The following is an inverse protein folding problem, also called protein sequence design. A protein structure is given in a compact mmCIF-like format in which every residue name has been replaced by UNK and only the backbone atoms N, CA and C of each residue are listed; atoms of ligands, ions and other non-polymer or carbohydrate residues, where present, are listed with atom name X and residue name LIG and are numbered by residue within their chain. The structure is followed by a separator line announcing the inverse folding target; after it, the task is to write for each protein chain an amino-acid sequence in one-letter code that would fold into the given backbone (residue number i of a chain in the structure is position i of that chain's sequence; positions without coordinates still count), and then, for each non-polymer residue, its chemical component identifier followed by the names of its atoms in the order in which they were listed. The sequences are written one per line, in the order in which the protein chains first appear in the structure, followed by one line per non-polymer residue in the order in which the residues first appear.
data_IF_684637879314
#
_entry.id   IF_684637879314
#
_cell.length_a   1.000
_cell.length_b   1.000
_cell.length_c   1.000
_cell.angle_alpha   90.00
_cell.angle_beta   90.00
_cell.angle_gamma   90.00
#
_symmetry.space_group_name_H-M   'P 1'
#
loop_
_entity.id
_entity.type
_entity.pdbx_description
1 polymer ?
2 polymer ?
3 non-polymer ?
4 water ?
#
# COMPACT_ATOMS: atom_id res chain seq x y z
N UNK A 4 -17.05 -46.70 7.70
CA UNK A 4 -17.92 -46.63 8.88
C UNK A 4 -18.73 -45.35 8.92
N UNK A 5 -19.77 -45.35 9.76
CA UNK A 5 -20.58 -44.15 9.95
C UNK A 5 -19.79 -43.08 10.70
N UNK A 6 -19.06 -43.48 11.74
CA UNK A 6 -18.26 -42.51 12.48
C UNK A 6 -17.12 -41.95 11.63
N UNK A 7 -16.55 -42.78 10.75
CA UNK A 7 -15.49 -42.30 9.88
C UNK A 7 -16.00 -41.25 8.90
N UNK A 8 -17.20 -41.46 8.36
CA UNK A 8 -17.75 -40.50 7.40
C UNK A 8 -18.26 -39.24 8.09
N UNK A 9 -18.75 -39.36 9.34
CA UNK A 9 -19.16 -38.17 10.08
C UNK A 9 -17.95 -37.32 10.45
N UNK A 10 -16.82 -37.96 10.78
CA UNK A 10 -15.62 -37.21 11.12
C UNK A 10 -15.06 -36.49 9.90
N UNK A 11 -15.14 -37.11 8.72
CA UNK A 11 -14.61 -36.47 7.53
C UNK A 11 -15.50 -35.33 7.06
N UNK A 12 -16.81 -35.40 7.33
CA UNK A 12 -17.68 -34.27 7.02
C UNK A 12 -17.28 -33.08 7.87
N UNK A 13 -17.09 -33.29 9.18
CA UNK A 13 -16.66 -32.21 10.05
C UNK A 13 -15.26 -31.72 9.70
N UNK A 14 -14.37 -32.64 9.30
CA UNK A 14 -13.04 -32.25 8.88
C UNK A 14 -13.08 -31.38 7.62
N UNK A 15 -13.89 -31.77 6.64
CA UNK A 15 -13.96 -31.03 5.39
C UNK A 15 -14.67 -29.70 5.58
N UNK A 16 -15.70 -29.66 6.43
CA UNK A 16 -16.37 -28.40 6.72
C UNK A 16 -15.40 -27.39 7.31
N UNK A 17 -14.50 -27.84 8.19
CA UNK A 17 -13.56 -26.94 8.81
C UNK A 17 -12.47 -26.50 7.84
N UNK A 18 -11.97 -27.43 7.01
CA UNK A 18 -10.94 -27.08 6.04
C UNK A 18 -11.48 -26.14 4.98
N UNK A 19 -12.70 -26.40 4.49
CA UNK A 19 -13.30 -25.52 3.48
C UNK A 19 -13.58 -24.14 4.03
N UNK A 20 -13.87 -24.03 5.33
CA UNK A 20 -14.13 -22.74 5.95
C UNK A 20 -12.87 -21.88 5.96
N UNK A 21 -11.73 -22.47 6.31
CA UNK A 21 -10.48 -21.71 6.32
C UNK A 21 -9.95 -21.47 4.91
N UNK A 22 -10.21 -22.39 3.99
CA UNK A 22 -9.81 -22.17 2.60
C UNK A 22 -10.58 -21.02 1.97
N UNK A 23 -11.87 -20.92 2.28
CA UNK A 23 -12.66 -19.78 1.81
C UNK A 23 -12.10 -18.47 2.35
N UNK A 24 -11.72 -18.46 3.64
CA UNK A 24 -11.14 -17.25 4.21
C UNK A 24 -9.75 -16.98 3.67
N UNK A 25 -9.03 -18.02 3.25
CA UNK A 25 -7.73 -17.81 2.63
C UNK A 25 -7.88 -17.22 1.22
N UNK A 26 -8.87 -17.71 0.47
CA UNK A 26 -9.17 -17.13 -0.84
C UNK A 26 -9.53 -15.66 -0.70
N UNK A 27 -10.29 -15.32 0.34
CA UNK A 27 -10.65 -13.93 0.57
C UNK A 27 -9.42 -13.08 0.89
N UNK A 28 -8.48 -13.63 1.66
CA UNK A 28 -7.27 -12.89 1.98
C UNK A 28 -6.38 -12.73 0.76
N UNK A 29 -6.29 -13.77 -0.07
CA UNK A 29 -5.43 -13.70 -1.25
C UNK A 29 -5.98 -12.74 -2.29
N UNK A 30 -7.31 -12.68 -2.44
CA UNK A 30 -7.88 -11.75 -3.41
C UNK A 30 -7.74 -10.31 -2.95
N UNK A 31 -7.77 -10.06 -1.64
CA UNK A 31 -7.52 -8.72 -1.14
C UNK A 31 -6.07 -8.31 -1.32
N UNK A 32 -5.14 -9.27 -1.20
CA UNK A 32 -3.74 -8.98 -1.42
C UNK A 32 -3.46 -8.71 -2.89
N UNK A 33 -4.10 -9.48 -3.78
CA UNK A 33 -3.98 -9.22 -5.21
C UNK A 33 -4.48 -7.82 -5.54
N UNK A 34 -5.63 -7.44 -4.97
CA UNK A 34 -6.17 -6.10 -5.19
C UNK A 34 -5.21 -5.04 -4.66
N UNK A 35 -4.57 -5.29 -3.53
CA UNK A 35 -3.61 -4.33 -2.99
C UNK A 35 -2.40 -4.20 -3.91
N UNK A 36 -1.95 -5.31 -4.49
CA UNK A 36 -0.78 -5.26 -5.37
C UNK A 36 -1.10 -4.63 -6.71
N UNK A 37 -2.32 -4.80 -7.22
CA UNK A 37 -2.70 -4.15 -8.47
C UNK A 37 -2.72 -2.64 -8.32
N UNK A 38 -3.18 -2.15 -7.17
CA UNK A 38 -3.19 -0.71 -6.93
C UNK A 38 -1.76 -0.18 -6.78
N UNK A 39 -0.89 -0.95 -6.13
CA UNK A 39 0.50 -0.54 -5.99
C UNK A 39 1.20 -0.50 -7.34
N UNK A 40 0.88 -1.46 -8.22
CA UNK A 40 1.42 -1.41 -9.57
C UNK A 40 0.84 -0.26 -10.37
N UNK A 41 -0.42 0.10 -10.09
CA UNK A 41 -1.03 1.26 -10.74
C UNK A 41 -0.34 2.55 -10.32
N UNK A 42 0.05 2.65 -9.05
CA UNK A 42 0.73 3.85 -8.58
C UNK A 42 2.15 3.93 -9.13
N UNK A 43 2.85 2.79 -9.19
CA UNK A 43 4.16 2.76 -9.81
C UNK A 43 4.09 3.18 -11.27
N UNK A 44 3.00 2.82 -11.95
CA UNK A 44 2.79 3.24 -13.33
C UNK A 44 2.73 4.77 -13.43
N UNK A 45 1.96 5.40 -12.54
CA UNK A 45 1.85 6.86 -12.56
C UNK A 45 3.19 7.51 -12.29
N UNK A 46 4.01 6.90 -11.43
CA UNK A 46 5.34 7.44 -11.15
C UNK A 46 6.23 7.37 -12.37
N UNK A 47 6.16 6.28 -13.14
CA UNK A 47 6.92 6.18 -14.38
C UNK A 47 6.44 7.22 -15.39
N UNK A 48 5.12 7.28 -15.62
CA UNK A 48 4.57 8.23 -16.58
C UNK A 48 4.81 9.67 -16.14
N UNK A 49 4.96 9.90 -14.84
CA UNK A 49 5.28 11.25 -14.36
C UNK A 49 6.66 11.68 -14.84
N UNK A 50 7.63 10.75 -14.86
CA UNK A 50 8.94 11.08 -15.40
C UNK A 50 8.86 11.33 -16.89
N UNK A 51 8.05 10.55 -17.60
CA UNK A 51 7.84 10.80 -19.03
C UNK A 51 7.24 12.18 -19.27
N UNK A 52 6.26 12.57 -18.45
CA UNK A 52 5.66 13.88 -18.61
C UNK A 52 6.64 15.01 -18.37
N UNK A 53 7.51 14.85 -17.39
CA UNK A 53 8.52 15.87 -17.11
C UNK A 53 9.50 16.01 -18.27
N UNK A 54 9.90 14.88 -18.85
CA UNK A 54 10.82 14.93 -19.99
C UNK A 54 10.16 15.55 -21.21
N UNK A 55 8.86 15.32 -21.40
CA UNK A 55 8.14 15.94 -22.51
C UNK A 55 8.00 17.44 -22.31
N UNK A 56 7.83 17.88 -21.06
CA UNK A 56 7.65 19.30 -20.75
C UNK A 56 8.90 20.13 -20.98
N UNK A 57 10.03 19.51 -21.33
CA UNK A 57 11.24 20.27 -21.64
C UNK A 57 11.12 20.97 -22.99
N UNK A 58 10.51 20.31 -23.97
CA UNK A 58 10.44 20.85 -25.32
C UNK A 58 9.42 21.97 -25.45
N UNK A 59 8.53 22.12 -24.47
CA UNK A 59 7.53 23.18 -24.52
C UNK A 59 7.12 23.61 -23.11
N UNK B 1 -28.19 -47.36 8.36
CA UNK B 1 -27.93 -48.35 7.34
C UNK B 1 -27.50 -47.75 6.01
N UNK B 2 -27.80 -48.44 4.91
CA UNK B 2 -27.40 -47.92 3.59
C UNK B 2 -27.96 -46.54 3.29
N UNK B 3 -29.16 -46.21 3.79
CA UNK B 3 -29.73 -44.91 3.52
C UNK B 3 -28.96 -43.78 4.19
N UNK B 4 -28.76 -43.90 5.51
CA UNK B 4 -28.01 -42.88 6.23
C UNK B 4 -26.55 -42.83 5.79
N UNK B 5 -25.98 -43.97 5.41
CA UNK B 5 -24.61 -43.98 4.91
C UNK B 5 -24.51 -43.30 3.55
N UNK B 6 -25.55 -43.39 2.73
CA UNK B 6 -25.52 -42.74 1.42
C UNK B 6 -25.55 -41.22 1.57
N UNK B 7 -26.32 -40.71 2.52
CA UNK B 7 -26.36 -39.27 2.75
C UNK B 7 -25.00 -38.74 3.17
N UNK B 8 -24.27 -39.50 4.00
CA UNK B 8 -22.94 -39.07 4.40
C UNK B 8 -21.94 -39.20 3.27
N UNK B 9 -21.99 -40.30 2.52
CA UNK B 9 -21.08 -40.48 1.39
C UNK B 9 -21.31 -39.41 0.33
N UNK B 10 -22.56 -39.01 0.11
CA UNK B 10 -22.85 -37.92 -0.82
C UNK B 10 -22.29 -36.61 -0.28
N UNK B 11 -22.44 -36.36 1.02
CA UNK B 11 -21.97 -35.10 1.59
C UNK B 11 -20.45 -35.02 1.55
N UNK B 12 -19.76 -36.13 1.82
CA UNK B 12 -18.30 -36.16 1.72
C UNK B 12 -17.86 -35.86 0.29
N UNK B 13 -18.51 -36.51 -0.69
CA UNK B 13 -18.18 -36.27 -2.09
C UNK B 13 -18.41 -34.82 -2.46
N UNK B 14 -19.52 -34.23 -2.01
CA UNK B 14 -19.79 -32.82 -2.30
C UNK B 14 -18.73 -31.92 -1.67
N UNK B 15 -18.41 -32.17 -0.40
CA UNK B 15 -17.41 -31.36 0.28
C UNK B 15 -16.02 -31.59 -0.29
N UNK B 16 -15.74 -32.80 -0.77
CA UNK B 16 -14.44 -33.08 -1.38
C UNK B 16 -14.28 -32.31 -2.69
N UNK B 17 -15.33 -32.25 -3.50
CA UNK B 17 -15.27 -31.51 -4.77
C UNK B 17 -15.05 -30.02 -4.51
N UNK B 18 -15.74 -29.47 -3.52
CA UNK B 18 -15.52 -28.07 -3.16
C UNK B 18 -14.14 -27.87 -2.58
N UNK B 19 -13.67 -28.82 -1.77
CA UNK B 19 -12.32 -28.74 -1.20
C UNK B 19 -11.28 -28.70 -2.31
N UNK B 20 -11.42 -29.56 -3.31
CA UNK B 20 -10.46 -29.60 -4.42
C UNK B 20 -10.43 -28.29 -5.18
N UNK B 21 -11.61 -27.74 -5.49
CA UNK B 21 -11.67 -26.47 -6.20
C UNK B 21 -11.07 -25.35 -5.38
N UNK B 22 -11.33 -25.35 -4.06
CA UNK B 22 -10.78 -24.31 -3.19
C UNK B 22 -9.26 -24.41 -3.11
N UNK B 23 -8.72 -25.63 -3.11
CA UNK B 23 -7.26 -25.78 -3.08
C UNK B 23 -6.63 -25.33 -4.38
N UNK B 24 -7.31 -25.58 -5.51
CA UNK B 24 -6.81 -25.08 -6.78
C UNK B 24 -6.84 -23.56 -6.82
N UNK B 25 -7.89 -22.96 -6.24
CA UNK B 25 -7.99 -21.51 -6.24
C UNK B 25 -6.92 -20.87 -5.35
N UNK B 26 -6.61 -21.50 -4.22
CA UNK B 26 -5.59 -20.98 -3.33
C UNK B 26 -4.22 -21.04 -4.01
N UNK B 27 -3.91 -22.18 -4.65
CA UNK B 27 -2.64 -22.32 -5.36
C UNK B 27 -2.54 -21.35 -6.53
N UNK B 28 -3.67 -21.06 -7.19
CA UNK B 28 -3.65 -20.11 -8.30
C UNK B 28 -3.43 -18.68 -7.80
N UNK B 29 -4.09 -18.31 -6.70
CA UNK B 29 -3.97 -16.94 -6.20
C UNK B 29 -2.60 -16.69 -5.60
N UNK B 30 -1.96 -17.72 -5.04
CA UNK B 30 -0.61 -17.54 -4.50
C UNK B 30 0.41 -17.31 -5.61
N UNK B 31 0.28 -18.05 -6.72
CA UNK B 31 1.16 -17.83 -7.86
C UNK B 31 0.98 -16.43 -8.43
N UNK B 32 -0.27 -15.95 -8.49
CA UNK B 32 -0.52 -14.60 -8.98
C UNK B 32 0.03 -13.55 -8.03
N UNK B 33 -0.09 -13.78 -6.72
CA UNK B 33 0.48 -12.86 -5.73
C UNK B 33 1.99 -12.78 -5.90
N UNK B 34 2.65 -13.93 -5.99
CA UNK B 34 4.10 -13.94 -6.15
C UNK B 34 4.52 -13.33 -7.49
N UNK B 35 3.66 -13.45 -8.51
CA UNK B 35 3.94 -12.83 -9.80
C UNK B 35 3.85 -11.31 -9.70
N UNK B 36 2.80 -10.81 -9.05
CA UNK B 36 2.63 -9.36 -8.90
C UNK B 36 3.70 -8.78 -7.99
N UNK B 37 4.10 -9.52 -6.95
CA UNK B 37 5.14 -9.04 -6.05
C UNK B 37 6.47 -8.89 -6.79
N UNK B 38 6.78 -9.83 -7.68
CA UNK B 38 8.02 -9.74 -8.44
C UNK B 38 7.97 -8.60 -9.44
N UNK B 39 6.82 -8.36 -10.05
CA UNK B 39 6.69 -7.24 -10.98
C UNK B 39 6.84 -5.91 -10.25
N UNK B 40 6.25 -5.80 -9.06
CA UNK B 40 6.37 -4.57 -8.29
C UNK B 40 7.80 -4.35 -7.83
N UNK B 41 8.47 -5.43 -7.39
CA UNK B 41 9.87 -5.32 -6.98
C UNK B 41 10.75 -4.86 -8.14
N UNK B 42 10.53 -5.42 -9.34
CA UNK B 42 11.35 -5.05 -10.49
C UNK B 42 11.05 -3.64 -10.96
N UNK B 43 9.77 -3.23 -10.90
CA UNK B 43 9.43 -1.85 -11.26
C UNK B 43 10.03 -0.85 -10.28
N UNK B 44 10.07 -1.21 -8.99
CA UNK B 44 10.67 -0.32 -8.00
C UNK B 44 12.19 -0.33 -8.09
N UNK B 45 12.79 -1.48 -8.47
CA UNK B 45 14.24 -1.53 -8.63
C UNK B 45 14.69 -0.72 -9.83
N UNK B 46 13.98 -0.83 -10.96
CA UNK B 46 14.33 -0.06 -12.15
C UNK B 46 14.06 1.43 -11.94
N UNK B 47 13.04 1.77 -11.16
CA UNK B 47 12.73 3.18 -10.91
C UNK B 47 13.86 3.86 -10.13
N UNK B 48 14.41 3.17 -9.13
CA UNK B 48 15.50 3.75 -8.37
C UNK B 48 16.77 3.87 -9.21
N UNK B 49 16.97 2.93 -10.13
CA UNK B 49 18.10 3.04 -11.05
C UNK B 49 17.94 4.23 -11.99
N UNK B 50 16.72 4.44 -12.50
CA UNK B 50 16.43 5.64 -13.27
C UNK B 50 16.66 6.88 -12.42
N UNK B 51 16.18 6.83 -11.17
CA UNK B 51 16.30 7.97 -10.26
C UNK B 51 17.76 8.34 -10.02
N UNK B 52 18.58 7.34 -9.69
CA UNK B 52 19.98 7.60 -9.42
C UNK B 52 20.72 8.20 -10.60
N UNK B 53 20.41 7.72 -11.80
CA UNK B 53 21.05 8.24 -13.01
C UNK B 53 20.68 9.71 -13.23
N UNK B 54 19.42 10.06 -13.01
CA UNK B 54 18.99 11.45 -13.15
C UNK B 54 19.57 12.31 -12.03
N UNK B 55 19.70 11.76 -10.83
CA UNK B 55 20.32 12.49 -9.72
C UNK B 55 21.78 12.80 -10.03
N UNK B 56 22.52 11.79 -10.52
CA UNK B 56 23.93 12.00 -10.83
C UNK B 56 24.11 13.07 -11.91
N UNK B 57 23.21 13.09 -12.89
CA UNK B 57 23.30 14.10 -13.95
C UNK B 57 23.04 15.50 -13.39
N UNK B 58 21.98 15.64 -12.57
CA UNK B 58 21.70 16.92 -11.95
C UNK B 58 22.86 17.38 -11.06
N UNK B 59 23.42 16.45 -10.28
CA UNK B 59 24.54 16.79 -9.41
C UNK B 59 25.73 17.30 -10.21
N UNK B 60 26.07 16.60 -11.29
CA UNK B 60 27.19 17.03 -12.13
C UNK B 60 26.90 18.38 -12.79
N UNK B 61 25.66 18.58 -13.24
CA UNK B 61 25.30 19.86 -13.86
C UNK B 61 25.29 20.98 -12.83
N UNK B 62 24.91 20.68 -11.59
CA UNK B 62 24.88 21.70 -10.54
C UNK B 62 26.28 22.23 -10.28
N UNK B 63 27.27 21.32 -10.16
CA UNK B 63 28.65 21.77 -9.99
C UNK B 63 29.15 22.51 -11.22
N UNK B 64 28.70 22.13 -12.40
CA UNK B 64 29.10 22.83 -13.63
C UNK B 64 28.62 24.28 -13.62
N UNK B 65 27.34 24.49 -13.29
CA UNK B 65 26.80 25.84 -13.29
C UNK B 65 27.49 26.71 -12.25
N UNK B 66 27.80 26.14 -11.08
CA UNK B 66 28.48 26.90 -10.03
C UNK B 66 29.90 27.28 -10.45
N UNK B 67 30.61 26.37 -11.12
CA UNK B 67 31.98 26.64 -11.53
C UNK B 67 32.05 27.60 -12.70
N UNK B 68 31.01 27.63 -13.55
CA UNK B 68 30.97 28.53 -14.68
C UNK B 68 30.23 29.83 -14.37
N UNK B 69 29.82 30.03 -13.12
CA UNK B 69 29.20 31.30 -12.73
C UNK B 69 30.25 32.38 -12.47
N UNK B 70 31.38 31.99 -11.88
CA UNK B 70 32.46 32.93 -11.59
C UNK B 70 33.79 32.38 -12.09
N UNK C 2 -0.86 -3.16 -17.78
CA UNK C 2 -0.33 -3.44 -19.11
C UNK C 2 0.96 -4.25 -19.02
N UNK C 3 1.02 -5.33 -19.77
CA UNK C 3 2.25 -6.12 -19.81
C UNK C 3 3.38 -5.33 -20.44
N UNK C 4 4.55 -5.42 -19.82
CA UNK C 4 5.77 -4.77 -20.27
C UNK C 4 5.66 -3.25 -20.31
N UNK C 5 4.77 -2.66 -19.49
CA UNK C 5 4.72 -1.20 -19.41
C UNK C 5 6.02 -0.65 -18.85
N UNK C 6 6.49 -1.22 -17.74
CA UNK C 6 7.68 -0.71 -17.07
C UNK C 6 8.92 -0.92 -17.93
N UNK C 7 8.98 -2.01 -18.68
CA UNK C 7 10.10 -2.22 -19.60
C UNK C 7 10.07 -1.20 -20.73
N UNK C 8 8.89 -0.97 -21.32
CA UNK C 8 8.77 0.01 -22.39
C UNK C 8 9.03 1.42 -21.88
N UNK C 9 8.53 1.74 -20.68
CA UNK C 9 8.66 3.10 -20.19
C UNK C 9 10.10 3.40 -19.76
N UNK C 10 10.80 2.41 -19.21
CA UNK C 10 12.22 2.58 -18.91
C UNK C 10 13.00 2.86 -20.19
N UNK C 11 12.63 2.20 -21.29
CA UNK C 11 13.27 2.48 -22.57
C UNK C 11 12.91 3.86 -23.07
N UNK C 12 11.64 4.26 -22.92
CA UNK C 12 11.21 5.58 -23.37
C UNK C 12 11.90 6.68 -22.56
N UNK C 13 12.00 6.49 -21.24
CA UNK C 13 12.66 7.48 -20.39
C UNK C 13 14.13 7.63 -20.77
N UNK C 14 14.80 6.52 -21.05
CA UNK C 14 16.20 6.58 -21.41
C UNK C 14 16.43 7.23 -22.77
N UNK C 15 15.54 6.95 -23.73
CA UNK C 15 15.69 7.54 -25.05
C UNK C 15 15.38 9.03 -25.05
N UNK C 16 14.37 9.45 -24.28
CA UNK C 16 13.97 10.85 -24.29
C UNK C 16 14.96 11.71 -23.51
N UNK C 17 15.45 11.21 -22.38
CA UNK C 17 16.43 11.99 -21.60
C UNK C 17 17.73 12.13 -22.37
N UNK C 18 18.20 11.05 -22.99
CA UNK C 18 19.41 11.14 -23.82
C UNK C 18 19.22 12.08 -25.00
N UNK C 19 18.00 12.11 -25.55
CA UNK C 19 17.70 13.05 -26.63
C UNK C 19 17.82 14.50 -26.15
N UNK C 20 17.34 14.77 -24.92
CA UNK C 20 17.46 16.10 -24.36
C UNK C 20 18.93 16.45 -24.10
N UNK C 21 19.69 15.49 -23.59
CA UNK C 21 21.10 15.73 -23.29
C UNK C 21 21.88 15.98 -24.57
N UNK C 22 21.59 15.23 -25.63
CA UNK C 22 22.33 15.37 -26.88
C UNK C 22 21.99 16.68 -27.59
N UNK C 23 20.74 17.13 -27.51
CA UNK C 23 20.37 18.39 -28.17
C UNK C 23 20.92 19.59 -27.42
N UNK C 24 21.04 19.50 -26.10
CA UNK C 24 21.79 20.50 -25.36
C UNK C 24 23.25 20.48 -25.79
N UNK C 25 23.80 19.27 -25.99
CA UNK C 25 25.18 19.13 -26.43
C UNK C 25 25.39 19.73 -27.82
N UNK C 26 24.47 19.45 -28.75
CA UNK C 26 24.58 20.02 -30.08
C UNK C 26 24.44 21.53 -30.06
N UNK C 27 23.53 22.05 -29.22
CA UNK C 27 23.33 23.49 -29.12
C UNK C 27 24.58 24.19 -28.59
N UNK C 28 25.15 23.66 -27.50
CA UNK C 28 26.34 24.27 -26.92
C UNK C 28 27.53 24.16 -27.86
N UNK C 29 27.69 23.01 -28.52
CA UNK C 29 28.79 22.85 -29.48
C UNK C 29 28.68 23.85 -30.61
N UNK C 30 27.45 24.19 -31.01
CA UNK C 30 27.25 25.14 -32.09
C UNK C 30 27.59 26.57 -31.68
N UNK C 31 27.58 26.87 -30.38
CA UNK C 31 27.93 28.20 -29.91
C UNK C 31 29.43 28.47 -30.00
N UNK C 32 30.25 27.44 -30.17
CA UNK C 32 31.70 27.59 -30.10
C UNK C 32 32.34 26.97 -31.33
N UNK C 33 32.23 27.60 -32.51
CA UNK C 33 32.70 26.94 -33.74
C UNK C 33 34.20 26.69 -33.77
N UNK C 34 35.00 27.39 -32.97
CA UNK C 34 36.45 27.30 -33.04
C UNK C 34 37.06 26.67 -31.78
N UNK C 35 36.29 25.90 -31.04
CA UNK C 35 36.83 25.26 -29.85
C UNK C 35 37.75 24.11 -30.26
N UNK C 36 38.68 23.77 -29.36
CA UNK C 36 39.63 22.70 -29.61
C UNK C 36 39.38 21.50 -28.69
N UNK D 7 19.04 44.12 -12.15
CA UNK D 7 18.68 44.05 -10.74
C UNK D 7 17.24 43.54 -10.57
N UNK D 8 16.29 44.27 -11.17
CA UNK D 8 14.89 43.86 -11.10
C UNK D 8 14.65 42.60 -11.92
N UNK D 9 15.22 42.53 -13.12
CA UNK D 9 15.12 41.31 -13.91
C UNK D 9 15.82 40.15 -13.24
N UNK D 10 16.89 40.42 -12.49
CA UNK D 10 17.58 39.37 -11.74
C UNK D 10 16.71 38.86 -10.60
N UNK D 11 16.07 39.77 -9.87
CA UNK D 11 15.13 39.35 -8.83
C UNK D 11 13.96 38.58 -9.41
N UNK D 12 13.58 38.88 -10.66
CA UNK D 12 12.46 38.20 -11.29
C UNK D 12 12.85 36.76 -11.61
N UNK D 13 14.07 36.54 -12.11
CA UNK D 13 14.48 35.19 -12.50
C UNK D 13 14.72 34.31 -11.29
N UNK D 14 15.33 34.86 -10.24
CA UNK D 14 15.59 34.06 -9.04
C UNK D 14 14.29 33.72 -8.31
N UNK D 15 13.31 34.63 -8.32
CA UNK D 15 12.02 34.35 -7.71
C UNK D 15 11.23 33.35 -8.54
N UNK D 16 11.32 33.47 -9.87
CA UNK D 16 10.65 32.50 -10.74
C UNK D 16 11.20 31.10 -10.52
N UNK D 17 12.51 30.99 -10.28
CA UNK D 17 13.10 29.68 -10.03
C UNK D 17 12.74 29.17 -8.64
N UNK D 18 12.76 30.05 -7.64
CA UNK D 18 12.45 29.64 -6.28
C UNK D 18 11.01 29.17 -6.15
N UNK D 19 10.06 29.91 -6.75
CA UNK D 19 8.66 29.51 -6.68
C UNK D 19 8.38 28.28 -7.53
N UNK D 20 9.11 28.11 -8.63
CA UNK D 20 8.94 26.93 -9.47
C UNK D 20 9.25 25.66 -8.69
N UNK D 21 10.37 25.64 -7.97
CA UNK D 21 10.71 24.49 -7.16
C UNK D 21 9.82 24.39 -5.93
N UNK D 22 9.27 25.51 -5.46
CA UNK D 22 8.35 25.47 -4.34
C UNK D 22 6.98 24.94 -4.76
N UNK D 23 6.50 25.35 -5.93
CA UNK D 23 5.22 24.84 -6.43
C UNK D 23 5.28 23.33 -6.65
N UNK D 24 6.41 22.84 -7.18
CA UNK D 24 6.58 21.41 -7.33
C UNK D 24 6.77 20.73 -5.98
N UNK D 25 7.30 21.46 -4.99
CA UNK D 25 7.40 20.90 -3.64
C UNK D 25 6.02 20.73 -3.02
N UNK D 26 5.11 21.68 -3.28
CA UNK D 26 3.74 21.55 -2.80
C UNK D 26 3.05 20.37 -3.47
N UNK D 27 3.21 20.24 -4.79
CA UNK D 27 2.62 19.12 -5.51
C UNK D 27 3.22 17.80 -5.05
N UNK D 28 4.51 17.80 -4.69
CA UNK D 28 5.15 16.59 -4.19
C UNK D 28 4.60 16.20 -2.83
N UNK D 29 4.37 17.18 -1.95
CA UNK D 29 3.89 16.88 -0.60
C UNK D 29 2.39 16.63 -0.57
N UNK D 30 1.64 17.22 -1.52
CA UNK D 30 0.22 16.93 -1.59
C UNK D 30 -0.03 15.49 -2.02
N UNK D 31 0.71 15.00 -3.00
CA UNK D 31 0.58 13.61 -3.42
C UNK D 31 1.06 12.66 -2.34
N UNK D 32 2.09 13.03 -1.59
CA UNK D 32 2.53 12.22 -0.46
C UNK D 32 1.47 12.14 0.63
N UNK D 33 0.66 13.19 0.77
CA UNK D 33 -0.41 13.18 1.78
C UNK D 33 -1.49 12.19 1.38
N UNK D 34 -1.95 12.25 0.13
CA UNK D 34 -3.00 11.34 -0.33
C UNK D 34 -2.50 9.90 -0.39
N UNK D 35 -1.21 9.70 -0.63
CA UNK D 35 -0.66 8.35 -0.56
C UNK D 35 -0.70 7.82 0.87
N UNK D 36 -0.36 8.67 1.84
CA UNK D 36 -0.46 8.27 3.24
C UNK D 36 -1.90 8.13 3.68
N UNK D 37 -2.81 8.94 3.12
CA UNK D 37 -4.22 8.81 3.44
C UNK D 37 -4.79 7.50 2.92
N UNK D 38 -4.27 7.01 1.78
CA UNK D 38 -4.68 5.69 1.30
C UNK D 38 -4.14 4.58 2.19
N UNK D 39 -2.96 4.77 2.77
CA UNK D 39 -2.41 3.77 3.67
C UNK D 39 -3.17 3.72 4.98
N UNK D 40 -3.69 4.87 5.45
CA UNK D 40 -4.52 4.87 6.64
C UNK D 40 -5.89 4.26 6.35
N UNK D 41 -6.41 4.44 5.13
CA UNK D 41 -7.67 3.81 4.77
C UNK D 41 -7.54 2.29 4.78
N UNK D 42 -6.44 1.77 4.23
CA UNK D 42 -6.21 0.32 4.26
C UNK D 42 -6.04 -0.16 5.71
N UNK D 43 -5.36 0.62 6.53
CA UNK D 43 -5.25 0.29 7.95
C UNK D 43 -6.62 0.31 8.61
N UNK D 44 -7.48 1.25 8.21
CA UNK D 44 -8.83 1.30 8.75
C UNK D 44 -9.63 0.07 8.33
N UNK D 45 -9.44 -0.38 7.09
CA UNK D 45 -10.14 -1.57 6.63
C UNK D 45 -9.69 -2.82 7.38
N UNK D 46 -8.41 -2.89 7.76
CA UNK D 46 -7.94 -4.03 8.53
C UNK D 46 -8.55 -4.05 9.93
N UNK D 47 -8.79 -2.88 10.51
CA UNK D 47 -9.43 -2.82 11.83
C UNK D 47 -10.90 -3.23 11.73
N UNK D 48 -11.62 -2.68 10.75
CA UNK D 48 -13.04 -3.01 10.60
C UNK D 48 -13.24 -4.47 10.22
N UNK D 49 -12.24 -5.09 9.58
CA UNK D 49 -12.35 -6.52 9.25
C UNK D 49 -12.37 -7.38 10.51
N UNK D 50 -11.59 -7.00 11.52
CA UNK D 50 -11.61 -7.73 12.78
C UNK D 50 -12.97 -7.58 13.46
N UNK D 51 -13.57 -6.39 13.36
CA UNK D 51 -14.89 -6.18 13.92
C UNK D 51 -15.94 -7.05 13.21
N UNK D 52 -15.85 -7.14 11.88
CA UNK D 52 -16.78 -7.97 11.14
C UNK D 52 -16.68 -9.44 11.52
N UNK D 53 -15.46 -9.90 11.81
CA UNK D 53 -15.28 -11.27 12.26
C UNK D 53 -15.91 -11.48 13.64
N UNK D 54 -15.82 -10.48 14.52
CA UNK D 54 -16.38 -10.62 15.86
C UNK D 54 -17.90 -10.71 15.81
N UNK D 55 -18.54 -9.90 14.96
CA UNK D 55 -20.00 -9.95 14.84
C UNK D 55 -20.46 -11.18 14.07
N UNK D 56 -19.61 -11.77 13.24
CA UNK D 56 -19.99 -12.97 12.50
C UNK D 56 -20.02 -14.22 13.39
N UNK D 57 -19.47 -14.14 14.60
CA UNK D 57 -19.59 -15.25 15.54
C UNK D 57 -21.05 -15.55 15.86
N UNK D 58 -21.91 -14.54 15.80
CA UNK D 58 -23.33 -14.72 16.07
C UNK D 58 -24.07 -15.10 14.78
N UNK D 59 -23.65 -16.21 14.21
CA UNK D 59 -24.26 -16.73 12.98
C UNK D 59 -24.97 -18.05 13.24
N UNK E 4 9.29 50.79 -18.47
CA UNK E 4 8.61 49.51 -18.28
C UNK E 4 9.00 48.86 -16.96
N UNK E 5 9.71 49.62 -16.12
CA UNK E 5 10.10 49.10 -14.82
C UNK E 5 8.90 48.78 -13.95
N UNK E 6 7.75 49.45 -14.17
CA UNK E 6 6.56 49.19 -13.38
C UNK E 6 6.08 47.76 -13.56
N UNK E 7 6.13 47.23 -14.79
CA UNK E 7 5.67 45.87 -15.03
C UNK E 7 6.54 44.84 -14.33
N UNK E 8 7.80 45.18 -14.05
CA UNK E 8 8.74 44.19 -13.55
C UNK E 8 8.82 44.16 -12.03
N UNK E 9 8.67 45.31 -11.35
CA UNK E 9 8.53 45.26 -9.90
C UNK E 9 7.11 45.01 -9.46
N UNK E 10 6.13 45.15 -10.36
CA UNK E 10 4.83 44.53 -10.11
C UNK E 10 4.96 43.01 -10.17
N UNK E 11 5.85 42.50 -11.03
CA UNK E 11 6.12 41.08 -11.05
C UNK E 11 6.87 40.62 -9.80
N UNK E 12 7.78 41.45 -9.30
CA UNK E 12 8.52 41.11 -8.09
C UNK E 12 7.56 40.89 -6.93
N UNK E 13 6.67 41.86 -6.69
CA UNK E 13 5.69 41.71 -5.62
C UNK E 13 4.70 40.59 -5.91
N UNK E 14 4.41 40.34 -7.20
CA UNK E 14 3.53 39.24 -7.56
C UNK E 14 4.14 37.90 -7.16
N UNK E 15 5.44 37.72 -7.42
CA UNK E 15 6.08 36.43 -7.14
C UNK E 15 6.53 36.32 -5.69
N UNK E 16 6.80 37.45 -5.02
CA UNK E 16 7.21 37.38 -3.62
C UNK E 16 6.05 36.98 -2.72
N UNK E 17 4.88 37.59 -2.92
CA UNK E 17 3.70 37.17 -2.17
C UNK E 17 3.29 35.76 -2.56
N UNK E 18 3.53 35.37 -3.82
CA UNK E 18 3.35 33.98 -4.20
C UNK E 18 4.36 33.08 -3.51
N UNK E 19 5.58 33.59 -3.27
CA UNK E 19 6.58 32.83 -2.53
C UNK E 19 6.16 32.64 -1.08
N UNK E 20 5.52 33.66 -0.49
CA UNK E 20 5.08 33.55 0.90
C UNK E 20 3.95 32.53 1.04
N UNK E 21 3.04 32.49 0.06
CA UNK E 21 1.95 31.52 0.11
C UNK E 21 2.47 30.09 -0.06
N UNK E 22 3.45 29.90 -0.95
CA UNK E 22 3.93 28.56 -1.21
C UNK E 22 4.74 28.00 -0.05
N UNK E 23 5.57 28.84 0.59
CA UNK E 23 6.32 28.36 1.75
C UNK E 23 5.41 28.11 2.95
N UNK E 24 4.30 28.86 3.05
CA UNK E 24 3.30 28.55 4.06
C UNK E 24 2.64 27.22 3.78
N UNK E 25 2.40 26.91 2.50
CA UNK E 25 1.80 25.62 2.14
C UNK E 25 2.76 24.48 2.44
N UNK E 26 4.05 24.65 2.11
CA UNK E 26 5.04 23.61 2.35
C UNK E 26 5.15 23.31 3.84
N UNK E 27 5.18 24.36 4.67
CA UNK E 27 5.26 24.17 6.11
C UNK E 27 4.03 23.45 6.63
N UNK E 28 2.85 23.75 6.06
CA UNK E 28 1.63 23.07 6.48
C UNK E 28 1.63 21.60 6.06
N UNK E 29 2.08 21.32 4.83
CA UNK E 29 2.07 19.95 4.34
C UNK E 29 3.07 19.08 5.10
N UNK E 30 4.26 19.62 5.37
CA UNK E 30 5.27 18.85 6.11
C UNK E 30 4.78 18.48 7.51
N UNK E 31 4.00 19.37 8.14
CA UNK E 31 3.46 19.05 9.45
C UNK E 31 2.39 17.97 9.36
N UNK E 32 1.55 18.02 8.31
CA UNK E 32 0.51 17.01 8.15
C UNK E 32 1.11 15.66 7.75
N UNK E 33 2.21 15.67 6.99
CA UNK E 33 2.85 14.42 6.58
C UNK E 33 3.33 13.65 7.81
N UNK E 34 4.07 14.32 8.69
CA UNK E 34 4.53 13.67 9.91
C UNK E 34 3.36 13.24 10.80
N UNK E 35 2.27 14.01 10.78
CA UNK E 35 1.08 13.62 11.56
C UNK E 35 0.50 12.32 11.02
N UNK E 36 0.48 12.15 9.69
CA UNK E 36 -0.05 10.92 9.12
C UNK E 36 0.93 9.76 9.30
N UNK E 37 2.24 10.03 9.15
CA UNK E 37 3.23 8.99 9.37
C UNK E 37 3.17 8.46 10.79
N UNK E 38 2.95 9.34 11.77
CA UNK E 38 2.83 8.91 13.15
C UNK E 38 1.54 8.14 13.39
N UNK E 39 0.42 8.63 12.84
CA UNK E 39 -0.84 7.92 12.94
C UNK E 39 -0.74 6.54 12.31
N UNK E 40 0.02 6.43 11.21
CA UNK E 40 0.18 5.14 10.55
C UNK E 40 0.97 4.17 11.42
N UNK E 41 2.13 4.60 11.91
CA UNK E 41 2.97 3.71 12.72
C UNK E 41 2.29 3.32 14.03
N UNK E 42 1.53 4.24 14.62
CA UNK E 42 0.83 3.91 15.86
C UNK E 42 -0.34 2.97 15.63
N UNK E 43 -0.98 3.05 14.46
CA UNK E 43 -2.07 2.14 14.16
C UNK E 43 -1.57 0.74 13.86
N UNK E 44 -0.41 0.62 13.21
CA UNK E 44 0.18 -0.68 12.95
C UNK E 44 0.80 -1.29 14.20
N UNK E 45 1.17 -0.47 15.18
CA UNK E 45 1.65 -1.01 16.45
C UNK E 45 0.50 -1.52 17.32
N UNK E 46 -0.63 -0.81 17.30
CA UNK E 46 -1.79 -1.27 18.06
C UNK E 46 -2.43 -2.49 17.41
N UNK E 47 -2.40 -2.57 16.09
CA UNK E 47 -2.83 -3.78 15.40
C UNK E 47 -1.96 -4.97 15.81
N UNK E 48 -0.66 -4.74 15.96
CA UNK E 48 0.24 -5.78 16.45
C UNK E 48 -0.20 -6.31 17.81
N UNK E 49 -0.56 -5.40 18.71
CA UNK E 49 -0.92 -5.82 20.06
C UNK E 49 -2.26 -6.55 20.08
N UNK E 50 -3.23 -6.06 19.30
CA UNK E 50 -4.51 -6.77 19.17
C UNK E 50 -4.27 -8.17 18.63
N UNK E 51 -3.46 -8.28 17.58
CA UNK E 51 -3.17 -9.59 16.99
C UNK E 51 -2.45 -10.49 17.98
N UNK E 52 -1.54 -9.94 18.79
CA UNK E 52 -0.86 -10.74 19.79
C UNK E 52 -1.82 -11.30 20.81
N UNK E 53 -2.71 -10.47 21.35
CA UNK E 53 -3.67 -10.93 22.34
C UNK E 53 -4.58 -12.01 21.77
N UNK E 54 -5.00 -11.85 20.50
CA UNK E 54 -5.85 -12.86 19.88
C UNK E 54 -5.08 -14.13 19.58
N UNK E 55 -3.79 -14.02 19.24
CA UNK E 55 -2.98 -15.22 19.03
C UNK E 55 -2.75 -15.96 20.34
N UNK E 56 -2.55 -15.22 21.44
CA UNK E 56 -2.41 -15.86 22.74
C UNK E 56 -3.67 -16.64 23.10
N UNK E 57 -4.84 -16.05 22.84
CA UNK E 57 -6.09 -16.72 23.15
C UNK E 57 -6.28 -17.96 22.28
N UNK E 58 -5.93 -17.87 21.01
CA UNK E 58 -6.09 -19.02 20.11
C UNK E 58 -5.19 -20.18 20.53
N UNK E 59 -3.93 -19.89 20.85
CA UNK E 59 -3.00 -20.95 21.24
C UNK E 59 -3.42 -21.61 22.54
N UNK E 60 -3.95 -20.82 23.47
CA UNK E 60 -4.46 -21.39 24.72
C UNK E 60 -5.65 -22.30 24.48
N UNK E 61 -6.60 -21.85 23.65
CA UNK E 61 -7.76 -22.67 23.35
C UNK E 61 -7.41 -23.87 22.49
N UNK E 62 -6.41 -23.74 21.63
CA UNK E 62 -6.01 -24.86 20.77
C UNK E 62 -5.51 -26.03 21.60
N UNK E 63 -4.65 -25.76 22.58
CA UNK E 63 -4.13 -26.83 23.42
C UNK E 63 -5.17 -27.30 24.42
N UNK E 64 -6.10 -26.42 24.82
CA UNK E 64 -7.22 -26.85 25.64
C UNK E 64 -8.07 -27.87 24.91
N UNK E 65 -8.39 -27.58 23.65
CA UNK E 65 -9.18 -28.51 22.85
C UNK E 65 -8.45 -29.82 22.65
N UNK E 66 -7.12 -29.76 22.45
CA UNK E 66 -6.34 -30.99 22.27
C UNK E 66 -6.34 -31.85 23.53
N UNK E 67 -6.30 -31.21 24.71
CA UNK E 67 -6.22 -31.96 25.95
C UNK E 67 -7.57 -32.56 26.35
N UNK E 68 -8.68 -31.97 25.89
CA UNK E 68 -10.01 -32.46 26.22
C UNK E 68 -10.58 -33.39 25.17
N UNK E 69 -9.87 -33.60 24.05
CA UNK E 69 -10.38 -34.41 22.95
C UNK E 69 -10.07 -35.89 23.13
N UNK E 70 -8.81 -36.23 23.36
CA UNK E 70 -8.38 -37.62 23.41
C UNK E 70 -8.97 -38.36 24.61
N UNK F 3 -10.53 11.20 12.45
CA UNK F 3 -9.70 11.15 13.65
C UNK F 3 -10.20 10.18 14.70
N UNK F 4 -9.26 9.48 15.34
CA UNK F 4 -9.53 8.56 16.44
C UNK F 4 -10.48 7.43 16.05
N UNK F 5 -10.58 7.10 14.76
CA UNK F 5 -11.33 5.92 14.35
C UNK F 5 -10.69 4.65 14.92
N UNK F 6 -9.36 4.61 14.92
CA UNK F 6 -8.65 3.45 15.45
C UNK F 6 -8.88 3.29 16.94
N UNK F 7 -9.00 4.42 17.66
CA UNK F 7 -9.24 4.36 19.10
C UNK F 7 -10.59 3.75 19.41
N UNK F 8 -11.64 4.21 18.73
CA UNK F 8 -12.97 3.65 18.95
C UNK F 8 -13.07 2.21 18.44
N UNK F 9 -12.26 1.85 17.44
CA UNK F 9 -12.32 0.50 16.91
C UNK F 9 -11.56 -0.47 17.80
N UNK F 10 -10.41 -0.04 18.35
CA UNK F 10 -9.68 -0.87 19.31
C UNK F 10 -10.55 -1.14 20.54
N UNK F 11 -11.32 -0.15 20.98
CA UNK F 11 -12.25 -0.38 22.09
C UNK F 11 -13.40 -1.28 21.66
N UNK F 12 -13.92 -1.08 20.45
CA UNK F 12 -14.99 -1.94 19.95
C UNK F 12 -14.53 -3.39 19.85
N UNK F 13 -13.32 -3.60 19.33
CA UNK F 13 -12.78 -4.96 19.21
C UNK F 13 -12.59 -5.57 20.60
N UNK F 14 -12.10 -4.77 21.55
CA UNK F 14 -11.88 -5.29 22.90
C UNK F 14 -13.17 -5.68 23.59
N UNK F 15 -14.24 -4.91 23.36
CA UNK F 15 -15.51 -5.19 24.02
C UNK F 15 -16.27 -6.31 23.34
N UNK F 16 -16.19 -6.41 22.01
CA UNK F 16 -16.92 -7.46 21.32
C UNK F 16 -16.26 -8.82 21.54
N UNK F 17 -14.93 -8.88 21.52
CA UNK F 17 -14.25 -10.14 21.81
C UNK F 17 -14.50 -10.58 23.24
N UNK F 18 -14.46 -9.65 24.19
CA UNK F 18 -14.75 -9.98 25.58
C UNK F 18 -16.18 -10.46 25.74
N UNK F 19 -17.11 -9.93 24.95
CA UNK F 19 -18.49 -10.41 24.98
C UNK F 19 -18.57 -11.85 24.50
N UNK F 20 -17.83 -12.19 23.44
CA UNK F 20 -17.83 -13.56 22.94
C UNK F 20 -17.20 -14.50 23.96
N UNK F 21 -16.08 -14.08 24.55
CA UNK F 21 -15.39 -14.92 25.54
C UNK F 21 -16.29 -15.17 26.74
N UNK F 22 -16.90 -14.10 27.27
CA UNK F 22 -17.78 -14.25 28.43
C UNK F 22 -19.02 -15.05 28.09
N UNK F 23 -19.53 -14.91 26.86
CA UNK F 23 -20.70 -15.69 26.46
C UNK F 23 -20.38 -17.18 26.40
N UNK F 24 -19.18 -17.53 25.94
CA UNK F 24 -18.76 -18.93 25.96
C UNK F 24 -18.56 -19.39 27.40
N UNK F 25 -18.03 -18.51 28.25
CA UNK F 25 -17.85 -18.85 29.65
C UNK F 25 -19.18 -19.15 30.32
N UNK F 26 -20.18 -18.28 30.12
CA UNK F 26 -21.48 -18.49 30.74
C UNK F 26 -22.15 -19.75 30.21
N UNK F 27 -22.00 -20.03 28.92
CA UNK F 27 -22.60 -21.24 28.35
C UNK F 27 -21.98 -22.48 28.96
N UNK F 28 -20.65 -22.50 29.09
CA UNK F 28 -19.98 -23.68 29.66
C UNK F 28 -20.28 -23.82 31.14
N UNK F 29 -20.31 -22.71 31.88
CA UNK F 29 -20.61 -22.77 33.31
C UNK F 29 -22.02 -23.29 33.55
N UNK F 30 -22.96 -22.97 32.67
CA UNK F 30 -24.34 -23.43 32.80
C UNK F 30 -24.51 -24.90 32.44
N UNK F 31 -23.53 -25.50 31.77
CA UNK F 31 -23.66 -26.90 31.38
C UNK F 31 -23.66 -27.83 32.59
N UNK F 32 -22.93 -27.49 33.64
CA UNK F 32 -22.91 -28.32 34.84
C UNK F 32 -22.98 -27.43 36.07
N UNK F 33 -24.09 -27.43 36.80
CA UNK F 33 -24.19 -26.59 37.99
C UNK F 33 -23.21 -27.03 39.07
N UNK F 34 -22.87 -26.09 39.94
CA UNK F 34 -21.98 -26.37 41.06
C UNK F 34 -22.77 -26.93 42.24
N UNK F 35 -22.22 -27.95 42.88
CA UNK F 35 -22.86 -28.59 44.01
C UNK F 35 -22.24 -28.23 45.34
N UNK F 36 -21.10 -27.55 45.34
CA UNK F 36 -20.41 -27.14 46.57
C UNK F 36 -20.12 -28.33 47.49
#
# INVERSE_FOLDING_TARGET
GPGSMKQLEDKVEELLSKNYHLENEVARLKKLVSKLEKQLEEAQKDYSEIEGKLEQFWHDYDKLEKENKEY
GPGSMKQLEDKVEELLSKNYHLENEVARLKKLVSKLEKQLEEAQKDYSEIEGKLEQFWHDYDKLEKENKEY
LLGDFFRKSKEKIGKEFKRIVQRIKDFLRNLVPRTES
GPGSMKQLEDKVEELLSKNYHLENEVARLKKLVSKLEKQLEEAQKDYSEIEGKLEQFWHDYDKLEKENKEY
GPGSMKQLEDKVEELLSKNYHLENEVARLKKLVSKLEKQLEEAQKDYSEIEGKLEQFWHDYDKLEKENKEY
LLGDFFRKSKEKIGKEFKRIVQRIKDFLRNLVPRTES
#
